data_IF_721770316981
#
_entry.id   IF_721770316981
#
_cell.length_a   1.000
_cell.length_b   1.000
_cell.length_c   1.000
_cell.angle_alpha   90.00
_cell.angle_beta   90.00
_cell.angle_gamma   90.00
#
_symmetry.space_group_name_H-M   'P 1'
#
loop_
_entity.id
_entity.type
_entity.pdbx_description
1 polymer ?
#
# COMPACT_ATOMS: atom_id res chain seq x y z
N UNK A 1 -2.32 18.38 -5.37
CA UNK A 1 -2.01 17.16 -4.82
C UNK A 1 -3.60 17.40 -3.99
N UNK A 2 -4.15 15.97 -3.66
CA UNK A 2 -5.35 15.76 -3.10
C UNK A 2 -5.55 14.92 -1.94
N UNK A 3 -6.64 14.86 -1.36
CA UNK A 3 -6.62 13.92 -0.12
C UNK A 3 -7.40 13.03 -0.47
N UNK A 4 -7.24 11.46 0.02
CA UNK A 4 -8.08 10.45 -0.43
C UNK A 4 -7.84 9.54 0.87
N UNK A 5 -9.14 9.36 1.20
CA UNK A 5 -9.97 8.31 2.41
C UNK A 5 -9.28 7.13 2.43
N UNK A 6 -8.39 6.53 3.64
CA UNK A 6 -7.73 5.26 3.58
C UNK A 6 -9.39 4.42 4.33
N UNK A 7 -9.46 2.92 3.26
CA UNK A 7 -10.91 2.54 3.84
C UNK A 7 -10.43 2.22 5.26
N UNK A 8 -9.18 1.36 5.45
CA UNK A 8 -8.92 0.50 6.34
C UNK A 8 -8.58 1.15 7.60
N UNK A 9 -8.52 2.58 7.63
CA UNK A 9 -8.72 3.62 8.91
C UNK A 9 -9.66 3.30 9.85
N UNK A 10 -10.86 2.96 9.04
CA UNK A 10 -12.52 2.92 9.73
C UNK A 10 -12.96 1.28 9.49
N UNK A 11 -12.61 0.61 8.08
CA UNK A 11 -12.80 -0.64 8.50
C UNK A 11 -12.54 -1.56 9.55
N UNK A 12 -11.34 -1.05 9.78
CA UNK A 12 -10.72 -1.91 10.94
C UNK A 12 -10.87 -1.88 12.60
N UNK A 13 -11.56 -0.60 12.69
CA UNK A 13 -12.69 -0.18 13.93
C UNK A 13 -14.39 -1.02 14.04
N UNK A 14 -14.49 -1.34 13.01
CA UNK A 14 -15.53 -1.69 12.76
C UNK A 14 -17.08 -0.92 12.13
N UNK A 15 -16.47 0.00 11.31
CA UNK A 15 -17.11 0.69 10.30
C UNK A 15 -17.36 -0.09 9.04
N UNK A 16 -18.65 0.10 8.22
CA UNK A 16 -18.77 -0.27 7.13
C UNK A 16 -17.75 0.31 6.12
N UNK A 17 -17.91 -0.31 4.77
CA UNK A 17 -18.12 1.10 3.35
C UNK A 17 -19.30 2.13 3.15
N UNK A 18 -19.96 2.14 3.54
CA UNK A 18 -20.93 3.19 3.65
C UNK A 18 -20.97 4.06 4.73
N UNK A 19 -20.40 3.48 5.55
CA UNK A 19 -20.12 4.52 6.84
C UNK A 19 -18.85 5.36 5.98
N UNK A 20 -17.49 4.89 5.23
CA UNK A 20 -16.38 5.31 5.19
C UNK A 20 -16.87 6.28 4.07
N UNK A 21 -18.13 6.16 3.03
CA UNK A 21 -18.38 6.95 2.18
C UNK A 21 -18.82 8.39 2.52
N UNK A 22 -20.03 8.07 3.64
CA UNK A 22 -20.67 8.97 4.30
C UNK A 22 -19.35 9.95 4.97
N UNK A 23 -18.06 9.13 5.84
CA UNK A 23 -17.17 9.88 6.36
C UNK A 23 -16.29 11.14 5.13
N UNK A 24 -16.34 10.55 4.06
CA UNK A 24 -15.63 11.14 2.93
C UNK A 24 -16.46 12.42 2.50
N UNK A 25 -17.77 12.11 2.31
CA UNK A 25 -18.43 13.02 1.62
C UNK A 25 -18.49 14.24 2.77
N UNK A 26 -18.96 13.62 3.58
CA UNK A 26 -18.98 14.76 4.79
C UNK A 26 -17.70 15.60 5.47
N UNK A 27 -16.53 15.34 4.87
CA UNK A 27 -15.22 15.70 4.89
C UNK A 27 -15.13 16.51 3.46
N UNK A 28 -15.72 16.41 2.85
CA UNK A 28 -15.37 16.96 1.19
C UNK A 28 -14.69 16.03 0.32
N UNK A 29 -14.31 15.01 1.07
CA UNK A 29 -13.20 13.74 -0.01
C UNK A 29 -13.92 13.56 -0.76
N UNK A 30 -13.30 13.37 -2.23
CA UNK A 30 -13.51 12.70 -3.29
C UNK A 30 -12.78 11.47 -3.75
N UNK A 31 -11.43 10.90 -2.69
CA UNK A 31 -11.37 10.19 -3.59
C UNK A 31 -10.88 8.93 -2.77
N UNK A 32 -10.78 7.88 -2.97
CA UNK A 32 -10.86 6.74 -1.97
C UNK A 32 -9.96 5.68 -2.06
N UNK A 33 -9.08 5.04 -1.36
CA UNK A 33 -7.85 3.79 -1.55
C UNK A 33 -9.06 2.70 -0.48
N UNK A 34 -9.15 2.05 -1.42
CA UNK A 34 -9.82 0.09 -0.89
C UNK A 34 -9.19 -0.51 0.02
N UNK A 35 -9.80 -0.89 1.10
CA UNK A 35 -8.73 -2.03 1.61
C UNK A 35 -9.08 -3.49 1.60
N UNK A 36 -8.16 -3.98 0.86
CA UNK A 36 -8.46 -5.47 0.87
C UNK A 36 -8.01 -6.83 1.69
N UNK A 37 -9.04 -6.86 2.03
CA UNK A 37 -9.05 -7.88 3.14
C UNK A 37 -10.36 -8.89 3.05
N UNK A 38 -10.05 -10.12 3.92
CA UNK A 38 -11.19 -10.82 4.08
C UNK A 38 -12.67 -10.62 4.66
N UNK A 39 -12.58 -9.19 5.72
CA UNK A 39 -14.09 -8.49 6.08
C UNK A 39 -14.55 -7.79 5.27
N UNK A 40 -13.73 -7.12 4.47
CA UNK A 40 -14.47 -6.28 3.10
C UNK A 40 -14.63 -6.97 2.24
N UNK A 41 -13.13 -6.05 1.08
CA UNK A 41 -13.45 -6.60 -0.65
C UNK A 41 -12.19 -7.66 -0.33
N UNK A 42 -12.90 -9.04 -1.04
CA UNK A 42 -11.65 -10.43 -1.13
C UNK A 42 -11.67 -10.95 -1.97
N UNK A 43 -10.57 -10.89 -3.41
CA UNK A 43 -10.58 -11.80 -4.43
C UNK A 43 -11.06 -13.75 -4.26
N UNK A 44 -12.02 -13.79 -4.53
CA UNK A 44 -12.59 -14.86 -4.89
C UNK A 44 -14.14 -15.30 -3.83
N UNK A 45 -14.32 -14.30 -3.08
CA UNK A 45 -15.13 -14.25 -2.15
C UNK A 45 -16.52 -12.70 -2.53
N UNK A 46 -15.72 -12.16 -3.33
CA UNK A 46 -16.49 -10.41 -3.57
C UNK A 46 -16.66 -11.07 -4.71
N UNK A 47 -18.03 -10.99 -5.59
CA UNK A 47 -18.64 -11.13 -6.74
C UNK A 47 -18.43 -9.81 -7.54
N UNK A 48 -18.42 -9.73 -8.82
CA UNK A 48 -19.16 -8.65 -9.84
C UNK A 48 -19.93 -7.94 -8.98
N UNK A 49 -21.28 -8.74 -8.33
CA UNK A 49 -22.34 -7.98 -8.32
C UNK A 49 -22.10 -7.23 -6.91
N UNK A 50 -21.50 -7.21 -6.05
CA UNK A 50 -21.12 -6.58 -4.99
C UNK A 50 -19.87 -5.74 -5.55
N UNK A 51 -19.42 -5.72 -5.89
CA UNK A 51 -17.68 -4.92 -6.59
C UNK A 51 -18.86 -3.72 -7.10
N UNK A 52 -19.87 -4.06 -8.64
CA UNK A 52 -20.65 -3.15 -8.72
C UNK A 52 -21.59 -2.62 -8.28
N UNK A 53 -22.32 -3.02 -7.45
CA UNK A 53 -22.96 -2.56 -6.18
C UNK A 53 -21.98 -1.28 -5.34
N UNK A 54 -20.70 -1.51 -5.18
CA UNK A 54 -19.67 -0.80 -4.37
C UNK A 54 -19.33 0.41 -5.39
N UNK A 55 -18.95 0.50 -6.49
CA UNK A 55 -18.84 0.82 -7.36
C UNK A 55 -19.69 2.41 -7.44
N UNK A 56 -21.16 1.63 -7.76
CA UNK A 56 -22.05 2.73 -7.40
C UNK A 56 -23.00 3.52 -6.76
N UNK A 57 -22.05 3.10 -5.35
CA UNK A 57 -22.50 3.70 -4.14
C UNK A 57 -21.59 4.68 -3.98
N UNK A 58 -19.63 4.40 -4.24
CA UNK A 58 -19.10 5.53 -4.49
C UNK A 58 -19.32 6.31 -5.35
N UNK A 59 -19.66 6.37 -6.58
CA UNK A 59 -20.03 7.24 -7.35
C UNK A 59 -21.17 8.37 -7.07
N UNK A 60 -22.45 7.64 -6.42
CA UNK A 60 -23.68 7.94 -5.86
C UNK A 60 -23.53 9.18 -5.21
N UNK A 61 -21.93 8.86 -4.32
CA UNK A 61 -21.41 10.05 -3.02
C UNK A 61 -20.20 11.27 -3.93
N UNK A 62 -19.93 10.58 -5.05
CA UNK A 62 -19.27 11.68 -5.86
C UNK A 62 -17.62 11.25 -5.25
N UNK A 63 -17.31 9.77 -4.84
CA UNK A 63 -16.36 9.55 -4.58
C UNK A 63 -15.77 8.89 -5.81
N UNK A 64 -14.44 8.52 -6.11
CA UNK A 64 -13.36 8.07 -6.94
C UNK A 64 -12.58 7.21 -5.98
N UNK A 65 -13.13 5.40 -6.12
CA UNK A 65 -11.75 4.76 -6.01
C UNK A 65 -10.36 5.10 -6.87
N UNK A 66 -9.45 5.56 -6.04
CA UNK A 66 -8.26 5.67 -7.17
C UNK A 66 -7.25 4.29 -7.26
N UNK A 67 -7.03 3.82 -5.42
CA UNK A 67 -6.22 2.73 -5.33
C UNK A 67 -6.95 1.18 -4.49
N UNK A 68 -6.20 0.05 -4.70
CA UNK A 68 -6.52 -0.73 -3.99
C UNK A 68 -5.21 -0.73 -2.52
N UNK A 69 -5.03 -1.37 -1.85
CA UNK A 69 -4.30 -1.92 -0.26
C UNK A 69 -4.60 -3.04 -0.25
N UNK A 70 -4.10 -4.17 -0.65
CA UNK A 70 -4.11 -4.89 -0.24
C UNK A 70 -3.73 -5.62 0.89
N UNK A 71 -4.13 -7.00 2.07
CA UNK A 71 -3.67 -7.53 2.92
C UNK A 71 -3.47 -8.92 3.08
N UNK A 72 -1.95 -9.13 2.58
CA UNK A 72 -1.52 -10.52 1.83
C UNK A 72 -1.53 -11.22 2.85
N UNK A 73 -1.18 -10.71 4.05
CA UNK A 73 -1.06 -10.96 5.56
C UNK A 73 -2.17 -11.56 6.28
N UNK A 74 -1.86 -12.38 7.34
CA UNK A 74 -2.63 -12.41 8.94
C UNK A 74 -1.51 -11.47 9.81
N UNK A 75 -2.19 -10.85 10.75
CA UNK A 75 -1.97 -10.22 11.53
C UNK A 75 -2.37 -11.58 13.13
N UNK A 76 -1.66 -12.07 13.45
CA UNK A 76 -1.84 -12.89 15.04
C UNK A 76 -1.22 -11.85 16.73
N UNK A 77 -0.88 -11.00 16.33
CA UNK A 77 -0.89 -9.93 17.16
C UNK A 77 -0.32 -8.95 16.32
N UNK A 78 0.21 -7.70 17.14
CA UNK A 78 1.03 -6.35 16.55
C UNK A 78 2.43 -7.04 15.82
N UNK A 79 3.24 -7.87 16.50
CA UNK A 79 4.48 -8.09 15.91
C UNK A 79 4.46 -9.39 15.28
N UNK A 80 3.80 -10.35 14.71
CA UNK A 80 3.36 -11.43 14.14
C UNK A 80 2.77 -11.45 12.98
N UNK A 81 3.23 -10.92 11.96
CA UNK A 81 2.72 -10.61 10.57
C UNK A 81 2.83 -11.85 9.90
N UNK A 82 1.88 -12.97 9.42
CA UNK A 82 2.47 -14.24 8.83
C UNK A 82 2.03 -14.31 7.48
N UNK A 83 2.55 -13.81 6.15
CA UNK A 83 2.07 -13.62 4.84
C UNK A 83 1.39 -15.05 4.53
N UNK A 84 0.65 -14.64 3.92
CA UNK A 84 -0.35 -16.14 3.34
C UNK A 84 -0.07 -16.08 1.67
N UNK A 85 -0.05 -14.64 0.79
CA UNK A 85 0.78 -14.56 -0.49
C UNK A 85 1.68 -13.71 -0.39
N UNK A 86 3.06 -14.41 -0.42
CA UNK A 86 4.15 -14.18 -0.28
C UNK A 86 4.91 -14.24 -1.67
N UNK A 87 5.24 -13.15 -2.18
CA UNK A 87 5.70 -12.89 -3.62
C UNK A 87 7.41 -13.15 -3.30
N UNK A 88 7.94 -13.30 -2.15
CA UNK A 88 9.43 -14.07 -2.34
C UNK A 88 9.28 -15.32 -1.70
N UNK A 89 8.12 -16.00 -1.09
CA UNK A 89 8.44 -17.05 -1.12
C UNK A 89 9.20 -17.93 -1.58
N UNK A 90 10.17 -18.80 -1.40
CA UNK A 90 11.41 -19.93 -2.31
C UNK A 90 10.32 -21.12 -2.69
N UNK A 91 9.30 -21.53 -2.37
CA UNK A 91 8.43 -22.43 -2.60
C UNK A 91 7.86 -21.91 -4.26
N UNK A 92 8.26 -22.45 -5.77
CA UNK A 92 7.28 -22.16 -6.26
C UNK A 92 5.92 -21.95 -6.40
N UNK A 93 5.55 -22.87 -5.69
CA UNK A 93 3.96 -23.09 -5.68
C UNK A 93 3.36 -22.17 -4.84
N UNK A 94 3.82 -21.72 -3.55
CA UNK A 94 3.83 -20.48 -2.59
C UNK A 94 3.84 -19.50 -3.26
N UNK A 95 4.88 -19.15 -4.08
CA UNK A 95 5.05 -17.81 -4.49
C UNK A 95 3.96 -17.48 -5.87
N UNK A 96 3.68 -18.47 -7.04
CA UNK A 96 2.69 -18.61 -7.93
C UNK A 96 1.50 -18.44 -7.34
N UNK A 97 1.14 -19.17 -6.14
CA UNK A 97 -0.36 -18.98 -5.26
C UNK A 97 0.04 -17.09 -4.91
N UNK A 98 0.79 -16.46 -4.90
CA UNK A 98 0.66 -15.21 -4.03
C UNK A 98 0.71 -14.32 -5.61
N UNK A 99 1.48 -14.56 -6.83
CA UNK A 99 1.43 -13.74 -8.12
C UNK A 99 -0.38 -14.13 -8.84
N UNK A 100 -0.84 -15.61 -8.50
CA UNK A 100 -2.67 -15.64 -9.13
C UNK A 100 -3.35 -14.46 -7.71
N UNK A 101 -3.15 -14.36 -6.76
CA UNK A 101 -3.92 -13.93 -5.75
C UNK A 101 -3.92 -12.32 -6.09
N UNK A 102 -2.52 -12.16 -6.68
CA UNK A 102 -2.66 -10.33 -6.77
C UNK A 102 -2.84 -10.08 -8.37
N UNK A 103 -3.04 -11.19 -8.87
CA UNK A 103 -3.14 -10.86 -10.35
C UNK A 103 -5.05 -10.49 -9.94
N UNK A 104 -5.75 -11.40 -9.53
CA UNK A 104 -7.00 -11.29 -8.66
C UNK A 104 -7.56 -9.96 -8.61
N UNK A 105 -5.92 -9.30 -7.85
CA UNK A 105 -6.55 -7.71 -7.30
C UNK A 105 -6.22 -6.77 -8.46
N UNK A 106 -5.53 -6.75 -9.17
CA UNK A 106 -5.51 -6.09 -10.29
C UNK A 106 -6.69 -6.30 -11.30
N UNK A 107 -7.38 -7.45 -11.39
CA UNK A 107 -8.79 -7.51 -12.08
C UNK A 107 -9.99 -6.56 -10.97
N UNK A 108 -10.15 -6.88 -9.51
CA UNK A 108 -10.69 -5.68 -9.38
C UNK A 108 -9.97 -4.58 -9.27
N UNK A 109 -9.10 -3.70 -9.58
CA UNK A 109 -8.68 -2.83 -9.24
C UNK A 109 -9.11 -2.24 -10.74
N UNK A 110 -8.72 -3.06 -11.93
CA UNK A 110 -9.58 -2.44 -13.40
C UNK A 110 -10.68 -2.19 -12.96
N UNK A 111 -11.60 -3.25 -12.63
CA UNK A 111 -13.22 -3.42 -12.78
C UNK A 111 -13.99 -1.95 -12.13
N UNK A 112 -13.07 -1.46 -10.75
CA UNK A 112 -13.49 -0.63 -9.78
C UNK A 112 -12.85 0.52 -10.61
N UNK A 113 -12.51 0.46 -11.65
CA UNK A 113 -11.42 2.05 -12.48
C UNK A 113 -10.41 2.79 -11.76
N UNK A 114 -9.57 1.49 -10.47
CA UNK A 114 -8.61 2.25 -9.46
C UNK A 114 -7.50 2.09 -10.38
N UNK A 115 -6.29 2.91 -10.72
CA UNK A 115 -5.57 2.92 -10.93
C UNK A 115 -3.77 2.26 -10.36
N UNK A 116 -3.74 2.53 -9.00
CA UNK A 116 -2.76 1.28 -8.09
C UNK A 116 -3.03 -0.03 -7.31
N UNK A 117 -2.85 -0.60 -7.51
CA UNK A 117 -2.87 -1.72 -6.43
C UNK A 117 -1.38 -1.61 -5.61
N UNK A 118 -1.19 -1.77 -4.36
CA UNK A 118 -0.15 -1.72 -3.29
C UNK A 118 0.25 -3.09 -3.27
N UNK A 119 2.03 -3.30 -3.57
CA UNK A 119 2.41 -4.81 -3.31
C UNK A 119 3.45 -4.68 -2.23
N UNK A 120 2.95 -5.46 -1.75
CA UNK A 120 4.01 -6.26 -0.74
C UNK A 120 5.01 -7.10 -0.93
N UNK A 121 6.71 -6.73 -1.18
CA UNK A 121 7.44 -7.72 -1.91
C UNK A 121 7.47 -8.88 -1.59
N UNK A 122 6.98 -9.25 -0.10
CA UNK A 122 7.18 -10.51 0.32
C UNK A 122 7.60 -9.99 1.88
N UNK A 123 8.33 -11.10 2.01
CA UNK A 123 8.80 -11.28 3.94
C UNK A 123 10.58 -11.94 3.82
N UNK A 124 11.27 -11.38 4.52
CA UNK A 124 12.38 -11.72 4.67
C UNK A 124 12.59 -12.12 6.50
N UNK A 125 12.31 -13.48 6.90
CA UNK A 125 11.83 -14.14 8.27
C UNK A 125 13.26 -14.30 8.87
N UNK A 126 13.80 -13.31 10.33
CA UNK A 126 14.61 -13.62 11.12
C UNK A 126 15.39 -15.31 11.51
N UNK A 127 14.23 -15.83 11.96
CA UNK A 127 14.40 -17.19 12.37
C UNK A 127 14.54 -18.10 11.52
N UNK A 128 13.72 -18.05 10.39
CA UNK A 128 14.06 -19.16 8.99
C UNK A 128 15.69 -19.01 8.51
N UNK A 129 16.10 -17.52 8.71
CA UNK A 129 17.58 -17.01 8.18
C UNK A 129 18.84 -18.34 8.84
N UNK A 130 18.63 -18.40 9.78
CA UNK A 130 19.44 -19.25 11.27
C UNK A 130 18.98 -21.04 10.81
N UNK A 131 17.78 -20.93 10.63
CA UNK A 131 17.34 -22.30 10.40
C UNK A 131 17.43 -23.13 8.63
N UNK A 132 16.69 -22.30 8.06
CA UNK A 132 16.49 -22.62 6.93
C UNK A 132 17.67 -22.01 5.34
N UNK A 133 18.87 -21.69 5.77
CA UNK A 133 19.92 -21.03 5.05
C UNK A 133 19.22 -19.96 4.12
N UNK A 134 18.44 -19.39 4.27
CA UNK A 134 18.17 -18.54 3.04
C UNK A 134 18.23 -17.35 2.79
N UNK A 135 19.03 -16.94 2.26
CA UNK A 135 19.97 -15.65 2.41
C UNK A 135 18.85 -14.15 1.47
N UNK A 136 19.19 -13.27 2.05
CA UNK A 136 18.47 -11.58 1.75
C UNK A 136 18.23 -11.79 -0.05
N UNK A 137 19.12 -12.43 -0.98
CA UNK A 137 19.48 -12.37 -2.12
C UNK A 137 18.38 -13.11 -2.73
N UNK A 138 18.02 -14.39 -2.27
CA UNK A 138 17.21 -15.38 -2.45
C UNK A 138 15.81 -14.75 -2.37
N UNK A 139 15.51 -14.24 -1.61
CA UNK A 139 14.31 -13.13 -1.40
C UNK A 139 13.87 -12.35 -2.18
N UNK A 140 15.11 -11.74 -2.94
CA UNK A 140 15.03 -10.81 -3.78
C UNK A 140 15.09 -10.75 -4.75
N UNK A 141 15.66 -11.94 -5.39
CA UNK A 141 15.25 -12.85 -6.64
C UNK A 141 13.77 -13.02 -6.89
N UNK A 142 13.02 -14.01 -6.04
CA UNK A 142 12.06 -14.50 -6.42
C UNK A 142 10.89 -13.02 -5.50
N UNK A 143 10.97 -12.08 -4.92
CA UNK A 143 10.25 -10.53 -5.61
C UNK A 143 10.59 -10.22 -6.83
N UNK A 144 11.91 -9.97 -7.59
CA UNK A 144 11.79 -9.71 -8.61
C UNK A 144 11.65 -10.34 -9.85
N UNK A 145 11.10 -11.85 -9.39
CA UNK A 145 10.76 -12.86 -10.51
C UNK A 145 9.21 -12.56 -10.15
N UNK A 146 8.29 -12.40 -9.42
CA UNK A 146 7.15 -11.79 -8.85
C UNK A 146 6.62 -10.84 -9.75
N UNK A 147 7.05 -10.04 -9.61
CA UNK A 147 6.72 -8.46 -9.74
C UNK A 147 7.15 -8.52 -11.38
N UNK A 148 7.94 -9.17 -12.41
CA UNK A 148 8.04 -8.91 -13.72
C UNK A 148 6.82 -9.96 -13.94
N UNK A 149 6.19 -10.54 -13.61
CA UNK A 149 5.14 -11.89 -13.75
C UNK A 149 3.49 -11.04 -13.92
N UNK A 150 3.90 -9.97 -13.07
CA UNK A 150 2.61 -9.02 -12.14
C UNK A 150 2.88 -8.39 -13.09
N UNK A 151 3.99 -7.33 -13.23
CA UNK A 151 3.74 -6.53 -14.29
C UNK A 151 3.31 -6.27 -15.47
N UNK A 152 3.95 -7.36 -16.22
CA UNK A 152 3.21 -8.18 -17.48
C UNK A 152 1.89 -7.97 -17.50
N UNK A 153 0.79 -8.67 -16.53
CA UNK A 153 -0.05 -8.80 -16.36
C UNK A 153 -1.11 -7.06 -16.25
N UNK A 154 -0.14 -6.73 -15.20
CA UNK A 154 -1.45 -5.05 -14.95
C UNK A 154 -1.10 -4.49 -15.74
N UNK A 155 0.01 -4.25 -17.05
CA UNK A 155 0.17 -3.52 -18.09
C UNK A 155 -1.06 -3.86 -19.29
N UNK A 156 -1.72 -4.95 -19.19
CA UNK A 156 -2.80 -5.33 -19.98
C UNK A 156 -4.19 -4.61 -19.37
N UNK A 157 -4.10 -4.17 -18.51
CA UNK A 157 -5.59 -3.47 -17.37
C UNK A 157 -4.92 -1.68 -17.38
N UNK A 158 -3.57 -1.52 -17.61
CA UNK A 158 -3.15 -0.05 -17.58
C UNK A 158 -3.40 0.09 -15.85
N UNK A 159 -2.78 -0.86 -14.92
CA UNK A 159 -2.95 -0.64 -13.63
C UNK A 159 -1.22 -0.43 -13.14
N UNK A 160 -1.03 0.17 -11.64
CA UNK A 160 0.01 0.66 -11.36
C UNK A 160 0.47 -0.48 -10.31
N UNK A 161 1.62 -1.08 -10.08
CA UNK A 161 1.77 -1.67 -9.13
C UNK A 161 2.80 -0.94 -8.04
N UNK A 162 2.40 -0.52 -7.08
CA UNK A 162 3.26 0.17 -5.90
C UNK A 162 3.08 -0.45 -4.90
N UNK A 163 5.23 -0.66 -5.20
CA UNK A 163 6.26 -1.47 -4.34
C UNK A 163 6.23 -0.71 -3.23
N UNK A 164 5.81 -1.15 -1.71
CA UNK A 164 5.81 -0.16 -0.79
C UNK A 164 6.63 -0.65 0.22
N UNK A 165 7.38 0.20 0.74
CA UNK A 165 8.62 0.31 1.66
C UNK A 165 7.91 -0.03 3.23
N UNK A 166 7.14 -1.28 2.99
CA UNK A 166 6.44 -1.87 4.45
C UNK A 166 7.54 -2.45 5.53
N UNK A 167 7.52 -1.69 6.45
CA UNK A 167 8.68 -2.16 7.51
C UNK A 167 8.54 -4.18 7.86
N UNK A 168 7.08 -3.82 7.68
CA UNK A 168 6.81 -5.80 7.89
C UNK A 168 7.39 -6.51 7.36
N UNK A 169 8.18 -6.17 6.09
CA UNK A 169 8.85 -6.84 4.99
C UNK A 169 9.70 -7.47 5.14
N UNK A 170 10.96 -6.84 6.37
CA UNK A 170 12.32 -6.90 6.61
C UNK A 170 13.32 -6.40 5.59
N UNK A 171 13.04 -5.98 4.48
CA UNK A 171 13.69 -5.50 3.22
C UNK A 171 12.99 -4.62 2.57
N UNK A 172 13.13 -4.01 1.41
CA UNK A 172 13.29 -2.80 0.64
C UNK A 172 12.43 -1.75 0.93
N UNK A 173 13.30 -0.99 2.37
CA UNK A 173 12.46 -0.33 3.12
C UNK A 173 14.02 1.19 3.27
N UNK A 174 14.58 1.00 2.12
CA UNK A 174 15.32 1.82 1.93
C UNK A 174 15.44 2.57 0.44
N UNK A 175 15.62 3.59 0.47
CA UNK A 175 15.49 4.84 -1.27
C UNK A 175 15.97 3.37 -2.11
N UNK A 176 17.59 3.09 -1.66
CA UNK A 176 18.41 2.61 -2.74
C UNK A 176 17.85 1.05 -3.23
N UNK A 177 17.33 0.63 -1.88
CA UNK A 177 16.73 -0.62 -2.21
C UNK A 177 15.38 -1.14 -3.26
N UNK A 178 14.51 0.22 -3.16
CA UNK A 178 13.12 0.49 -3.64
C UNK A 178 13.63 0.98 -4.83
N UNK A 179 14.61 1.85 -5.72
CA UNK A 179 15.19 2.07 -6.74
C UNK A 179 16.32 0.84 -7.36
N UNK A 180 16.23 0.39 -6.64
CA UNK A 180 16.83 -1.07 -7.31
C UNK A 180 16.06 -1.97 -7.79
N UNK A 181 14.97 -2.76 -6.93
CA UNK A 181 14.25 -3.65 -7.14
C UNK A 181 13.27 -3.16 -8.37
N UNK A 182 12.77 -1.71 -8.51
CA UNK A 182 12.33 -1.19 -9.78
C UNK A 182 12.73 -1.30 -11.27
N UNK A 183 13.97 -0.97 -11.00
CA UNK A 183 15.48 -1.06 -11.94
C UNK A 183 15.67 -2.62 -12.71
N UNK A 184 15.62 -3.52 -12.19
CA UNK A 184 16.07 -4.65 -12.09
C UNK A 184 14.41 -5.03 -12.53
N UNK A 185 12.81 -4.94 -11.99
CA UNK A 185 12.02 -5.63 -12.79
C UNK A 185 12.41 -4.77 -13.98
N UNK A 186 11.93 -3.79 -14.24
CA UNK A 186 12.36 -2.93 -15.94
C UNK A 186 10.72 -2.21 -16.24
N UNK A 187 9.70 -2.67 -15.41
CA UNK A 187 8.50 -1.84 -15.94
C UNK A 187 8.15 -0.66 -15.60
N UNK A 188 7.66 0.21 -16.30
CA UNK A 188 7.15 1.34 -16.68
C UNK A 188 6.10 1.58 -15.26
N UNK A 189 5.25 0.43 -15.57
CA UNK A 189 3.94 0.00 -14.96
C UNK A 189 4.28 -0.28 -13.13
N UNK A 190 5.72 -0.55 -12.67
CA UNK A 190 5.78 -0.50 -11.12
C UNK A 190 6.77 0.04 -10.78
N UNK A 191 6.22 1.24 -9.74
CA UNK A 191 6.53 2.15 -9.05
C UNK A 191 7.31 2.42 -7.69
N UNK A 192 7.72 2.90 -7.08
CA UNK A 192 7.73 3.43 -5.36
C UNK A 192 6.45 3.78 -4.98
N UNK A 193 5.46 3.18 -3.72
CA UNK A 193 4.83 3.47 -3.32
C UNK A 193 5.02 3.95 -1.68
N UNK A 194 5.17 4.70 -1.67
CA UNK A 194 6.00 5.96 -0.50
C UNK A 194 4.92 5.94 0.86
N UNK A 195 5.21 5.03 1.91
CA UNK A 195 4.97 5.08 3.18
C UNK A 195 5.72 5.93 3.81
N UNK A 196 5.06 7.39 4.24
CA UNK A 196 5.51 8.34 4.71
C UNK A 196 6.59 8.16 6.12
N UNK A 197 5.48 7.47 6.86
CA UNK A 197 5.59 6.75 8.75
C UNK A 197 6.95 6.23 8.26
N UNK A 198 6.92 5.48 7.31
CA UNK A 198 7.23 3.70 7.46
C UNK A 198 8.71 4.28 7.31
N UNK A 199 8.83 5.29 5.83
CA UNK A 199 10.27 6.19 6.02
C UNK A 199 10.85 6.25 7.03
N UNK A 200 10.24 7.19 7.92
CA UNK A 200 10.40 7.89 9.00
C UNK A 200 11.44 6.92 9.97
N UNK A 201 10.94 5.72 9.98
CA UNK A 201 11.74 4.91 10.82
C UNK A 201 13.43 4.68 10.35
N UNK A 202 13.32 4.62 9.37
CA UNK A 202 15.21 4.56 8.53
C UNK A 202 15.74 5.77 8.50
N UNK A 203 14.72 6.81 7.91
CA UNK A 203 15.45 8.27 7.41
C UNK A 203 14.66 9.32 6.64
N UNK A 204 14.20 10.45 6.92
CA UNK A 204 13.84 11.18 6.86
C UNK A 204 12.54 11.02 5.16
N UNK A 205 11.23 11.21 5.49
CA UNK A 205 10.78 11.18 4.11
C UNK A 205 11.18 12.01 2.53
N UNK A 206 11.43 12.73 3.23
CA UNK A 206 11.95 13.92 1.97
C UNK A 206 13.03 13.47 0.93
N UNK A 207 14.13 12.78 2.27
CA UNK A 207 15.15 12.14 1.60
C UNK A 207 14.74 10.92 0.68
N UNK A 208 13.55 9.75 0.64
CA UNK A 208 12.98 9.03 -0.30
C UNK A 208 12.44 9.97 -1.09
N UNK A 209 11.44 10.92 -1.00
CA UNK A 209 10.90 11.49 -2.41
C UNK A 209 11.88 12.07 -3.20
N UNK A 210 13.18 12.70 -2.45
CA UNK A 210 13.66 13.30 -3.71
C UNK A 210 14.62 11.87 -4.50
N UNK A 211 15.52 11.16 -3.98
CA UNK A 211 15.89 9.72 -4.50
C UNK A 211 15.01 8.76 -5.18
N UNK A 212 13.44 8.95 -4.90
CA UNK A 212 12.75 8.16 -6.20
C UNK A 212 12.18 9.35 -7.09
N UNK A 213 12.82 10.80 -6.96
CA UNK A 213 12.04 11.14 -8.46
C UNK A 213 11.58 10.64 -9.33
N UNK A 214 10.68 10.72 -10.35
CA UNK A 214 10.11 10.11 -11.45
C UNK A 214 9.30 8.87 -11.45
N UNK A 215 9.95 8.41 -9.91
CA UNK A 215 9.57 6.56 -9.78
C UNK A 215 8.38 6.60 -8.48
N UNK A 216 7.80 7.55 -8.16
CA UNK A 216 7.03 7.49 -6.95
C UNK A 216 5.58 7.28 -7.72
N UNK A 217 4.75 6.36 -7.13
CA UNK A 217 3.29 6.61 -7.34
C UNK A 217 2.53 7.93 -7.19
N UNK A 218 1.33 7.90 -7.93
CA UNK A 218 0.66 8.74 -7.54
C UNK A 218 -0.05 9.01 -6.56
N UNK A 219 -0.19 7.99 -5.55
CA UNK A 219 -0.66 7.75 -4.39
C UNK A 219 0.31 7.20 -3.19
N UNK A 220 0.22 7.60 -2.23
CA UNK A 220 1.62 7.76 -1.24
C UNK A 220 0.93 7.69 0.01
N UNK A 221 0.62 6.50 1.24
CA UNK A 221 0.81 6.84 2.61
C UNK A 221 1.29 7.58 3.73
N UNK A 222 0.42 9.24 3.48
CA UNK A 222 0.67 10.21 4.89
C UNK A 222 0.37 9.85 6.33
N UNK A 223 1.10 9.37 7.29
CA UNK A 223 0.84 9.82 8.28
C UNK A 223 2.17 9.77 9.60
N UNK A 224 2.07 9.79 10.77
CA UNK A 224 2.92 10.26 11.10
C UNK A 224 3.72 9.04 12.49
N UNK A 225 4.76 9.73 12.80
CA UNK A 225 5.54 8.74 13.91
C UNK A 225 6.04 9.20 14.57
N UNK A 226 6.93 8.70 15.83
CA UNK A 226 8.17 9.72 16.46
C UNK A 226 9.14 8.90 15.38
N UNK A 227 9.61 7.92 14.61
CA UNK A 227 10.87 7.76 14.30
C UNK A 227 11.47 6.15 15.10
N UNK A 228 10.77 5.74 15.88
CA UNK A 228 11.03 4.63 16.60
C UNK A 228 10.18 3.10 16.39
N UNK A 229 9.34 3.62 15.61
CA UNK A 229 8.49 2.53 15.42
C UNK A 229 7.33 3.23 14.50
N UNK A 230 7.28 2.26 13.10
CA UNK A 230 6.36 2.57 12.52
C UNK A 230 4.58 2.46 12.49
N UNK A 231 4.65 3.44 13.75
CA UNK A 231 2.90 4.09 13.99
C UNK A 231 2.00 4.34 13.24
N UNK A 232 1.20 4.95 13.14
CA UNK A 232 -0.13 5.43 12.17
C UNK A 232 -0.77 6.13 12.46
N UNK A 233 -0.42 7.54 13.11
CA UNK A 233 -0.48 8.50 14.13
C UNK A 233 -0.82 9.46 13.44
N UNK A 234 -2.43 9.83 13.32
CA UNK A 234 -2.50 11.06 12.94
C UNK A 234 -1.78 12.05 13.00
N UNK A 235 -1.85 13.19 11.80
CA UNK A 235 -0.59 13.89 11.27
C UNK A 235 -0.25 15.05 12.13
N UNK A 236 0.57 15.25 13.11
CA UNK A 236 1.18 16.56 13.91
C UNK A 236 1.08 15.81 15.34
N UNK A 237 1.36 14.71 15.63
CA UNK A 237 1.11 13.54 16.64
C UNK A 237 2.72 12.72 16.77
N UNK A 238 3.23 12.63 15.59
CA UNK A 238 4.77 12.50 15.97
C UNK A 238 5.63 13.08 15.28
N UNK A 239 7.03 12.88 15.08
CA UNK A 239 8.04 14.14 14.63
C UNK A 239 8.36 14.68 13.61
N UNK A 240 7.35 13.83 12.02
CA UNK A 240 7.61 14.20 10.80
C UNK A 240 7.20 15.80 10.45
N UNK A 241 8.45 16.17 9.58
CA UNK A 241 8.55 17.36 9.15
C UNK A 241 7.88 17.17 8.29
N UNK A 242 6.27 17.25 8.21
CA UNK A 242 5.56 17.64 6.78
C UNK A 242 5.34 19.21 5.82
N UNK A 243 6.24 19.70 6.67
CA UNK A 243 6.51 21.37 5.41
C UNK A 243 7.71 20.96 5.02
N UNK A 244 8.69 20.22 5.51
CA UNK A 244 10.02 19.55 4.14
C UNK A 244 8.93 18.27 3.20
N UNK A 245 8.32 17.60 3.68
CA UNK A 245 7.66 16.68 3.11
C UNK A 245 7.04 16.93 1.60
N UNK A 246 6.03 18.08 2.45
CA UNK A 246 4.85 18.71 0.85
C UNK A 246 6.57 19.82 0.26
N UNK A 247 7.55 20.44 0.56
CA UNK A 247 8.48 21.05 -0.06
C UNK A 247 9.13 20.06 -1.03
N UNK A 248 9.75 18.43 -0.65
CA UNK A 248 10.13 17.81 -1.60
C UNK A 248 9.29 17.44 -2.51
N UNK A 249 7.54 16.69 -2.21
CA UNK A 249 6.75 16.72 -3.27
C UNK A 249 6.59 17.75 -4.30
N UNK A 250 6.43 18.86 -4.13
CA UNK A 250 6.87 19.95 -5.11
C UNK A 250 8.39 20.06 -5.37
N UNK A 251 9.25 20.14 -5.11
CA UNK A 251 10.60 20.12 -5.87
C UNK A 251 10.58 19.07 -7.06
N UNK A 252 10.36 17.79 -6.34
CA UNK A 252 10.17 16.60 -7.59
C UNK A 252 9.32 16.70 -8.55
N UNK A 253 8.64 17.69 -8.46
CA UNK A 253 6.84 17.70 -9.13
C UNK A 253 6.21 16.79 -9.25
N UNK A 254 6.12 15.81 -8.33
CA UNK A 254 4.96 15.15 -7.80
C UNK A 254 3.32 15.73 -7.35
N UNK A 255 2.22 15.33 -8.41
CA UNK A 255 1.29 16.01 -7.97
C UNK A 255 -0.06 14.59 -7.99
N UNK A 256 -0.40 14.08 -6.88
CA UNK A 256 -0.84 12.93 -6.91
C UNK A 256 -1.64 13.00 -5.30
N UNK A 257 -1.83 12.12 -4.89
CA UNK A 257 -2.85 11.33 -3.70
C UNK A 257 -1.99 11.20 -2.45
N UNK A 258 -2.22 12.30 -1.53
CA UNK A 258 -2.00 11.89 0.48
C UNK A 258 -2.79 10.99 0.70
N UNK A 259 -2.95 10.15 1.05
CA UNK A 259 -3.76 9.06 1.77
C UNK A 259 -3.30 8.68 2.94
N UNK A 260 -4.23 9.49 4.18
CA UNK A 260 -3.54 9.29 5.63
C UNK A 260 -4.43 7.62 6.38
N UNK A 261 -3.18 6.74 6.45
CA UNK A 261 -3.47 5.61 7.00
C UNK A 261 -3.39 5.29 8.03
N UNK A 262 -4.75 6.17 9.21
CA UNK A 262 -4.55 6.37 10.42
C UNK A 262 -4.62 5.01 11.04
N UNK A 263 -4.27 4.76 11.91
CA UNK A 263 -4.57 3.65 12.99
C UNK A 263 -4.85 4.43 14.78
N UNK A 264 -5.59 5.13 14.64
CA UNK A 264 -6.09 6.46 15.69
C UNK A 264 -7.58 5.09 16.18
N UNK A 265 -7.72 4.04 16.89
CA UNK A 265 -8.48 4.10 16.78
C UNK A 265 -9.67 4.11 17.99
N UNK A 266 -9.39 5.36 18.97
CA UNK A 266 -10.30 5.89 19.89
C UNK A 266 -11.01 6.89 19.11
N UNK A 267 -10.62 7.27 17.96
CA UNK A 267 -11.35 8.97 17.44
C UNK A 267 -10.57 8.76 15.99
N UNK A 268 -11.07 7.68 15.15
CA UNK A 268 -10.01 7.39 13.68
C UNK A 268 -10.91 8.90 12.52
N UNK A 269 -12.04 9.60 13.14
CA UNK A 269 -12.63 10.38 12.21
C UNK A 269 -11.92 11.74 13.05
N UNK A 270 -11.38 12.17 14.25
CA UNK A 270 -10.88 13.30 14.86
C UNK A 270 -9.35 13.05 14.16
N UNK A 271 -9.16 11.77 14.10
CA UNK A 271 -7.55 11.80 13.42
C UNK A 271 -7.42 12.32 12.29
N UNK A 272 -8.10 12.09 10.98
CA UNK A 272 -8.31 12.13 9.75
C UNK A 272 -8.44 13.68 10.01
N UNK A 273 -9.00 14.60 10.70
CA UNK A 273 -9.27 16.16 10.64
C UNK A 273 -8.04 16.99 10.79
N UNK A 274 -7.30 16.15 11.77
CA UNK A 274 -5.88 16.60 11.95
C UNK A 274 -5.12 17.17 10.92
#
# INVERSE_FOLDING_TARGET
MEIALQMGTFTRVGYSFDDCLKIASELGIRFMELWVDRNSFWPGKTDEKELSEALSKARSHGIKIISLCPIPFKAKQWEEFIFEFDLAAQSEAERLRAVKWYKSVVEMAAFLDAKTVIVLPGKVENPDFMKSRRSYRQHWEQAVKSLKELAKYAEDFDIYLGVENAVVCNYINLPGEIRLILEEVGSSHVKAYLDIANANVFLPPEVYIRELRGKLCETIHATDNDGSYPYHLPIGMGTINYEKVIEALKEVGWDGYLIPEIFYDEDPVGGLKR
#
